data_IF_322122593455
#
_entry.id   IF_322122593455
#
_cell.length_a   1.000
_cell.length_b   1.000
_cell.length_c   1.000
_cell.angle_alpha   90.00
_cell.angle_beta   90.00
_cell.angle_gamma   90.00
#
_symmetry.space_group_name_H-M   'P 1'
#
loop_
_entity.id
_entity.type
_entity.pdbx_description
1 polymer ?
#
# COMPACT_ATOMS: atom_id res chain seq x y z
N UNK A 1 5.12 -26.74 9.80
CA UNK A 1 3.58 -25.77 9.99
C UNK A 1 4.37 -24.31 10.73
N UNK A 2 4.09 -23.56 9.54
CA UNK A 2 4.74 -22.08 9.93
C UNK A 2 3.98 -21.44 11.04
N UNK A 3 4.08 -20.81 12.24
CA UNK A 3 3.32 -20.28 13.02
C UNK A 3 3.64 -18.86 12.94
N UNK A 4 2.44 -18.57 13.18
CA UNK A 4 2.61 -16.45 13.11
C UNK A 4 2.18 -16.00 14.28
N UNK A 5 3.02 -15.44 15.04
CA UNK A 5 2.38 -14.21 16.12
C UNK A 5 1.36 -13.67 15.88
N UNK A 6 0.19 -13.28 16.47
CA UNK A 6 -0.67 -12.36 16.65
C UNK A 6 0.08 -10.64 16.17
N UNK A 7 -0.91 -10.15 15.48
CA UNK A 7 -0.41 -8.41 15.06
C UNK A 7 -1.42 -7.43 15.26
N UNK A 8 -1.10 -6.52 16.38
CA UNK A 8 -1.91 -5.63 17.07
C UNK A 8 -1.67 -4.17 16.34
N UNK A 9 -2.81 -4.01 15.68
CA UNK A 9 -2.51 -2.79 15.24
C UNK A 9 -3.72 -1.67 15.44
N UNK A 10 -3.75 -0.76 15.78
CA UNK A 10 -5.06 -0.10 16.93
C UNK A 10 -6.15 -0.92 17.55
N UNK A 11 -6.72 -1.23 17.06
CA UNK A 11 -8.27 -1.61 17.95
C UNK A 11 -8.68 -3.29 16.90
N UNK A 12 -7.54 -3.64 15.98
CA UNK A 12 -7.55 -4.83 15.18
C UNK A 12 -6.41 -5.66 15.70
N UNK A 13 -6.73 -6.82 15.36
CA UNK A 13 -5.75 -7.72 16.05
C UNK A 13 -5.93 -8.79 14.39
N UNK A 14 -4.43 -9.33 14.08
CA UNK A 14 -4.58 -9.93 12.81
C UNK A 14 -3.98 -11.32 12.78
N UNK A 15 -4.49 -12.55 13.01
CA UNK A 15 -3.66 -13.82 13.11
C UNK A 15 -3.76 -14.16 11.51
N UNK A 16 -2.24 -14.21 11.19
CA UNK A 16 -1.31 -15.34 9.90
C UNK A 16 -2.06 -16.15 9.84
N UNK A 17 -1.96 -17.00 8.55
CA UNK A 17 -1.89 -18.38 8.50
C UNK A 17 -0.63 -19.04 7.41
N UNK A 18 -0.29 -20.00 6.90
CA UNK A 18 0.29 -20.33 6.17
C UNK A 18 -0.02 -20.41 4.87
N UNK A 19 0.41 -19.57 3.85
CA UNK A 19 -0.12 -20.11 2.78
C UNK A 19 -0.11 -21.18 2.42
N UNK A 20 -1.78 -21.45 1.48
CA UNK A 20 -1.84 -23.06 0.85
C UNK A 20 -1.19 -22.70 -0.32
N UNK A 21 -0.80 -24.11 -0.85
CA UNK A 21 -0.73 -24.52 -2.25
C UNK A 21 -1.57 -24.02 -3.39
N UNK A 22 -2.36 -24.02 -2.94
CA UNK A 22 -3.65 -23.06 -3.89
C UNK A 22 -3.73 -21.92 -4.03
N UNK A 23 -3.12 -21.39 -2.68
CA UNK A 23 -3.36 -20.07 -2.10
C UNK A 23 -2.08 -19.71 -3.47
N UNK A 24 -1.18 -19.92 -2.74
CA UNK A 24 0.66 -19.88 -3.99
C UNK A 24 -0.18 -19.67 -5.34
N UNK A 25 -0.80 -20.69 -5.90
CA UNK A 25 -1.11 -20.71 -7.14
C UNK A 25 -1.82 -19.76 -7.94
N UNK A 26 -2.68 -19.02 -7.10
CA UNK A 26 -3.78 -17.86 -6.97
C UNK A 26 -2.48 -16.60 -7.09
N UNK A 27 -1.97 -16.50 -5.99
CA UNK A 27 -0.90 -15.71 -6.16
C UNK A 27 0.04 -15.27 -7.54
N UNK A 28 0.49 -16.46 -7.65
CA UNK A 28 1.65 -16.12 -8.64
C UNK A 28 0.67 -15.94 -10.39
N UNK A 29 -0.15 -16.50 -10.35
CA UNK A 29 -1.19 -15.99 -11.23
C UNK A 29 -1.97 -14.64 -11.79
N UNK A 30 -1.21 -13.82 -10.63
CA UNK A 30 -1.78 -12.49 -11.08
C UNK A 30 -0.84 -12.16 -11.56
N UNK A 31 -0.32 -11.37 -13.20
CA UNK A 31 0.38 -10.29 -13.69
C UNK A 31 1.56 -9.70 -12.30
N UNK A 32 2.84 -10.12 -12.74
CA UNK A 32 3.96 -9.32 -12.13
C UNK A 32 3.82 -8.23 -12.19
N UNK A 33 3.30 -7.47 -13.12
CA UNK A 33 3.49 -5.84 -13.50
C UNK A 33 2.23 -5.30 -11.97
N UNK A 34 1.77 -6.29 -11.67
CA UNK A 34 0.30 -5.87 -10.83
C UNK A 34 0.74 -6.24 -9.73
N UNK A 35 1.87 -5.90 -8.63
CA UNK A 35 1.73 -6.02 -7.49
C UNK A 35 0.98 -5.57 -6.41
N UNK A 36 0.68 -4.56 -6.50
CA UNK A 36 -0.64 -3.95 -5.44
C UNK A 36 -1.83 -5.37 -5.40
N UNK A 37 -2.12 -5.51 -6.81
CA UNK A 37 -2.89 -6.64 -6.66
C UNK A 37 -3.11 -7.76 -6.15
N UNK A 38 -1.40 -8.12 -6.49
CA UNK A 38 -0.56 -9.37 -5.98
C UNK A 38 -1.13 -9.98 -4.58
N UNK A 39 0.00 -8.31 -3.71
CA UNK A 39 -0.68 -7.90 -2.28
C UNK A 39 -2.34 -8.58 -1.92
N UNK A 40 -2.98 -7.91 -2.05
CA UNK A 40 -5.06 -8.31 -2.11
C UNK A 40 -4.38 -9.92 -2.45
N UNK A 41 -4.29 -10.29 -3.12
CA UNK A 41 -4.72 -12.14 -3.34
C UNK A 41 -3.63 -12.26 -2.56
N UNK A 42 -2.43 -12.00 -2.29
CA UNK A 42 -1.85 -12.82 -1.27
C UNK A 42 -2.66 -12.90 0.42
N UNK A 43 -2.66 -11.61 0.68
CA UNK A 43 -3.59 -11.24 1.81
C UNK A 43 -4.84 -11.57 2.33
N UNK A 44 -5.95 -11.77 1.20
CA UNK A 44 -6.81 -12.78 1.41
C UNK A 44 -6.50 -13.88 1.88
N UNK A 45 -6.00 -14.67 0.99
CA UNK A 45 -5.32 -16.73 1.10
C UNK A 45 -4.78 -15.96 2.63
N UNK A 46 -3.83 -15.65 3.15
CA UNK A 46 -3.19 -15.86 4.87
C UNK A 46 -4.14 -15.31 5.82
N UNK A 47 -5.11 -14.40 5.38
CA UNK A 47 -6.11 -13.97 6.07
C UNK A 47 -7.51 -14.93 6.70
N UNK A 48 -7.53 -15.66 5.78
CA UNK A 48 -8.85 -16.48 5.23
C UNK A 48 -10.11 -15.76 4.71
N UNK A 49 -9.82 -14.33 4.18
CA UNK A 49 -10.64 -13.89 3.79
C UNK A 49 -11.69 -13.26 4.96
N UNK A 50 -11.48 -13.37 5.84
CA UNK A 50 -12.05 -12.46 7.46
C UNK A 50 -12.40 -11.34 7.03
N UNK A 51 -11.04 -10.52 6.64
CA UNK A 51 -10.79 -8.96 6.47
C UNK A 51 -11.01 -8.58 4.98
N UNK A 52 -11.63 -7.78 4.60
CA UNK A 52 -12.18 -6.65 3.08
C UNK A 52 -10.58 -6.10 2.93
N UNK A 53 -9.74 -6.90 2.01
CA UNK A 53 -8.16 -6.39 1.96
C UNK A 53 -8.00 -5.24 0.90
N UNK A 54 -9.13 -4.60 0.62
CA UNK A 54 -9.34 -3.61 -0.71
C UNK A 54 -9.68 -2.29 0.22
N UNK A 55 -10.58 -2.57 1.66
CA UNK A 55 -10.41 -1.20 2.65
C UNK A 55 -9.72 -1.31 3.24
N UNK A 56 -8.54 -2.38 3.53
CA UNK A 56 -7.43 -2.22 4.94
C UNK A 56 -6.38 -0.78 3.83
N UNK A 57 -5.51 -0.14 4.81
CA UNK A 57 -4.87 0.95 4.06
C UNK A 57 -3.57 0.06 3.53
N UNK A 58 -2.97 0.54 2.61
CA UNK A 58 -1.32 0.34 2.07
C UNK A 58 -0.93 0.37 3.00
N UNK A 59 -0.66 0.88 4.23
CA UNK A 59 0.29 0.88 5.20
C UNK A 59 0.08 -0.49 6.14
N UNK A 60 -1.63 -0.49 6.56
CA UNK A 60 -1.61 -2.12 7.26
C UNK A 60 -1.12 -3.21 6.17
N UNK A 61 -1.69 -3.51 5.34
CA UNK A 61 -1.11 -4.28 3.55
C UNK A 61 0.24 -4.64 3.68
N UNK A 62 0.88 -3.78 4.14
CA UNK A 62 2.43 -3.83 3.93
C UNK A 62 3.34 -4.09 5.47
N UNK A 63 2.75 -3.90 6.32
CA UNK A 63 3.03 -4.42 7.96
C UNK A 63 2.71 -5.95 7.96
N UNK A 64 1.71 -6.39 7.23
CA UNK A 64 0.81 -7.70 7.46
C UNK A 64 2.58 -8.33 6.14
N UNK A 65 2.00 -7.94 5.22
CA UNK A 65 3.25 -9.12 4.28
C UNK A 65 4.95 -8.96 4.77
N UNK A 66 5.13 -7.93 5.48
CA UNK A 66 6.63 -7.67 6.45
C UNK A 66 6.62 -8.87 7.47
N UNK A 67 5.59 -9.26 8.56
CA UNK A 67 5.13 -9.65 9.26
C UNK A 67 5.00 -10.94 8.89
N UNK A 68 4.76 -11.37 7.72
CA UNK A 68 4.26 -13.26 7.12
C UNK A 68 5.78 -13.42 6.69
N UNK A 69 6.74 -12.63 6.07
CA UNK A 69 7.94 -12.82 5.70
C UNK A 69 8.87 -13.12 6.94
N UNK A 70 9.15 -12.51 8.05
CA UNK A 70 9.93 -12.83 9.27
C UNK A 70 9.60 -13.72 9.71
N UNK A 71 8.17 -14.36 9.85
CA UNK A 71 7.58 -15.46 10.62
C UNK A 71 8.06 -16.74 9.36
N UNK A 72 8.17 -16.76 8.36
CA UNK A 72 8.77 -17.39 7.24
C UNK A 72 10.25 -17.35 7.62
N UNK A 73 10.99 -16.39 7.81
CA UNK A 73 12.23 -16.92 7.86
C UNK A 73 13.04 -17.32 9.50
N UNK A 74 12.12 -18.03 9.79
CA UNK A 74 12.21 -18.84 11.03
C UNK A 74 12.47 -20.42 10.35
N UNK A 75 11.88 -20.83 9.76
CA UNK A 75 12.07 -21.87 8.93
C UNK A 75 13.54 -22.61 8.05
N UNK A 76 13.77 -23.72 8.18
CA UNK A 76 14.99 -24.40 7.71
C UNK A 76 15.62 -23.90 6.03
N UNK A 77 15.17 -22.44 5.48
CA UNK A 77 15.29 -21.88 4.45
C UNK A 77 16.03 -21.05 4.77
N UNK A 78 16.11 -20.75 5.50
CA UNK A 78 16.94 -19.63 6.16
C UNK A 78 18.49 -19.57 5.70
N UNK A 79 18.73 -19.10 4.83
CA UNK A 79 20.35 -18.76 4.44
C UNK A 79 20.77 -18.14 5.58
N UNK A 80 22.21 -18.41 6.13
CA UNK A 80 22.57 -17.57 7.27
C UNK A 80 22.62 -16.06 7.89
N UNK A 81 22.12 -15.67 6.60
CA UNK A 81 21.35 -14.28 7.04
C UNK A 81 20.01 -13.86 7.24
N UNK A 82 19.47 -13.85 8.18
CA UNK A 82 18.00 -14.04 8.09
C UNK A 82 18.05 -12.17 7.85
N UNK A 83 17.13 -12.35 7.13
CA UNK A 83 16.95 -10.42 6.23
C UNK A 83 16.08 -9.75 7.42
N UNK A 84 16.82 -8.28 8.09
CA UNK A 84 16.31 -7.41 8.62
C UNK A 84 15.40 -7.14 8.72
N UNK A 85 13.92 -7.16 8.91
CA UNK A 85 12.69 -6.55 8.60
C UNK A 85 12.39 -5.40 9.38
N UNK A 86 12.93 -5.27 10.54
CA UNK A 86 12.78 -4.31 11.25
C UNK A 86 13.12 -2.89 11.26
N UNK A 87 13.95 -2.46 10.35
CA UNK A 87 14.25 -1.40 9.40
C UNK A 87 12.40 -0.32 9.06
N UNK A 88 11.96 -1.47 8.29
CA UNK A 88 11.18 -1.08 7.46
C UNK A 88 9.60 -0.62 8.14
N UNK A 89 9.35 -0.97 9.56
CA UNK A 89 7.95 -0.69 10.14
C UNK A 89 8.67 -0.21 11.52
N UNK A 90 7.42 0.49 11.73
CA UNK A 90 7.07 0.76 13.57
C UNK A 90 5.74 0.50 14.30
N UNK A 91 5.75 0.29 14.77
CA UNK A 91 4.79 -0.10 15.95
C UNK A 91 4.01 1.13 16.78
N UNK A 92 3.93 2.13 16.22
CA UNK A 92 3.11 2.99 15.98
C UNK A 92 1.20 2.72 15.78
N UNK A 93 0.74 3.41 16.50
CA UNK A 93 -0.47 3.96 16.32
C UNK A 93 -0.84 4.49 14.57
N UNK A 94 -1.28 3.55 13.40
CA UNK A 94 -2.08 4.10 12.33
C UNK A 94 -3.23 5.29 12.64
N UNK A 95 -2.68 6.21 11.74
CA UNK A 95 -3.04 7.21 11.80
C UNK A 95 -3.83 7.38 10.02
N UNK A 96 -5.37 6.84 10.14
CA UNK A 96 -6.29 7.02 8.89
C UNK A 96 -6.26 8.90 8.22
N UNK A 97 -5.66 9.85 9.23
CA UNK A 97 -6.26 10.87 8.20
C UNK A 97 -5.02 11.72 9.20
N UNK A 98 -4.60 12.58 8.15
CA UNK A 98 -3.74 14.29 9.01
C UNK A 98 -3.89 15.27 8.36
N UNK A 99 -4.01 16.46 9.44
CA UNK A 99 -5.27 17.43 8.72
C UNK A 99 -4.57 19.00 9.22
N UNK A 100 -4.94 19.96 8.81
CA UNK A 100 -4.63 21.72 9.32
C UNK A 100 -6.27 21.75 9.51
N UNK A 101 -6.20 22.95 9.79
CA UNK A 101 -7.69 23.64 9.77
C UNK A 101 -8.47 23.67 7.93
N UNK A 102 -7.31 23.65 7.63
CA UNK A 102 -8.09 24.13 5.80
C UNK A 102 -7.70 22.87 5.03
N UNK A 103 -6.97 21.68 4.82
CA UNK A 103 -6.53 20.57 4.19
C UNK A 103 -6.61 19.27 4.80
N UNK A 104 -7.12 18.25 4.37
CA UNK A 104 -7.10 16.76 5.05
C UNK A 104 -5.91 16.06 3.90
N UNK A 105 -5.43 14.78 4.21
CA UNK A 105 -5.27 14.07 3.76
C UNK A 105 -5.31 12.81 4.30
N UNK A 106 -6.10 12.19 3.16
CA UNK A 106 -6.61 10.23 4.11
C UNK A 106 -5.66 9.38 3.26
N UNK A 107 -5.19 8.29 4.43
CA UNK A 107 -4.45 7.19 3.76
C UNK A 107 -4.64 6.15 2.27
N UNK A 108 -4.09 5.62 1.67
CA UNK A 108 -4.52 5.28 0.41
C UNK A 108 -5.09 3.53 1.07
N UNK A 109 -5.99 3.15 0.41
CA UNK A 109 -6.30 1.75 0.86
C UNK A 109 -5.94 0.63 -0.28
N UNK A 110 -6.05 -0.31 -0.44
CA UNK A 110 -5.64 -1.49 -1.47
C UNK A 110 -6.45 -1.48 -2.83
N UNK A 111 -7.90 -0.82 -2.57
CA UNK A 111 -8.44 -0.50 -3.55
C UNK A 111 -7.49 0.71 -4.37
N UNK A 112 -7.73 1.65 -3.69
CA UNK A 112 -6.61 2.96 -4.56
C UNK A 112 -5.28 2.63 -5.49
N UNK A 113 -4.87 1.76 -4.12
CA UNK A 113 -3.35 0.95 -4.67
C UNK A 113 -3.84 0.42 -6.06
N UNK A 114 -4.59 -0.52 -6.28
CA UNK A 114 -4.61 -1.41 -7.44
C UNK A 114 -5.33 -0.59 -8.65
N UNK A 115 -6.14 0.39 -8.34
CA UNK A 115 -6.51 1.48 -9.19
C UNK A 115 -5.48 2.13 -9.88
N UNK A 116 -4.77 2.95 -9.18
CA UNK A 116 -3.46 3.75 -9.34
C UNK A 116 -2.44 2.57 -10.14
N UNK A 117 -2.37 1.21 -9.79
CA UNK A 117 -1.26 0.95 -10.27
C UNK A 117 -1.23 0.13 -12.10
N UNK A 118 -2.63 0.05 -12.08
CA UNK A 118 -2.65 0.37 -13.50
C UNK A 118 -2.95 1.54 -14.28
N UNK A 119 -2.74 2.24 -14.16
CA UNK A 119 -2.63 3.95 -14.65
C UNK A 119 -1.51 4.45 -14.82
N UNK A 120 -0.71 4.08 -13.82
CA UNK A 120 0.35 5.23 -13.42
C UNK A 120 1.57 4.18 -13.86
N UNK A 121 2.29 5.54 -15.07
CA UNK A 121 3.66 4.45 -15.15
C UNK A 121 4.65 5.31 -14.99
N UNK A 122 5.02 6.14 -14.61
CA UNK A 122 5.79 7.34 -13.74
C UNK A 122 5.63 8.09 -12.45
N UNK A 123 6.47 8.15 -11.68
CA UNK A 123 7.02 8.77 -10.57
C UNK A 123 6.16 10.31 -10.43
N UNK A 124 5.87 10.79 -11.44
CA UNK A 124 4.94 11.97 -11.37
C UNK A 124 3.14 11.62 -11.46
N UNK A 125 3.00 10.57 -12.16
CA UNK A 125 1.76 10.58 -12.79
C UNK A 125 1.58 9.68 -11.13
N UNK A 126 2.40 9.04 -10.44
CA UNK A 126 1.97 8.36 -9.27
C UNK A 126 1.67 9.59 -8.12
N UNK A 127 2.35 10.79 -7.70
CA UNK A 127 2.42 12.20 -7.14
C UNK A 127 0.69 12.49 -7.45
N UNK A 128 0.59 12.60 -8.75
CA UNK A 128 -0.44 13.37 -9.34
C UNK A 128 -2.20 12.78 -8.70
N UNK A 129 -1.91 11.38 -9.36
CA UNK A 129 -2.99 10.74 -9.28
C UNK A 129 -3.35 10.29 -7.34
N UNK A 130 -2.14 10.25 -6.89
CA UNK A 130 -2.42 10.44 -5.01
C UNK A 130 -3.29 11.48 -4.47
N UNK A 131 -2.12 12.86 -4.92
CA UNK A 131 -3.29 13.95 -4.68
C UNK A 131 -4.35 13.77 -4.85
N UNK A 132 -4.89 13.42 -6.13
CA UNK A 132 -6.29 13.35 -7.01
C UNK A 132 -6.88 12.41 -5.89
N UNK A 133 -6.07 11.61 -4.89
CA UNK A 133 -7.05 10.32 -4.41
C UNK A 133 -7.54 10.66 -2.88
N UNK A 134 -6.38 11.44 -2.40
CA UNK A 134 -6.05 10.90 -0.71
C UNK A 134 -6.29 13.04 -0.43
N UNK A 135 -6.26 13.98 -0.91
CA UNK A 135 -6.27 15.18 -0.72
C UNK A 135 -7.93 15.82 -0.67
N UNK A 136 -8.30 16.53 0.61
CA UNK A 136 -9.46 17.29 0.81
C UNK A 136 -9.52 18.84 1.38
N UNK A 137 -10.37 19.06 0.38
CA UNK A 137 -10.39 21.15 1.50
C UNK A 137 -11.43 21.33 1.45
N UNK A 138 -11.00 22.35 2.67
CA UNK A 138 -12.53 22.83 3.09
C UNK A 138 -13.12 23.97 2.67
N UNK A 139 -12.34 24.63 1.54
CA UNK A 139 -13.05 25.69 0.65
C UNK A 139 -13.60 24.94 -1.26
N UNK A 140 -13.39 23.54 -0.88
CA UNK A 140 -13.56 22.87 -2.16
C UNK A 140 -13.11 23.27 -3.42
N UNK A 141 -11.82 23.61 -3.19
CA UNK A 141 -10.87 24.08 -3.96
C UNK A 141 -10.96 22.45 -5.37
N UNK A 142 -10.96 21.41 -4.59
CA UNK A 142 -10.90 20.16 -4.79
C UNK A 142 -12.39 19.61 -4.72
N UNK A 143 -13.24 18.95 -5.41
CA UNK A 143 -14.26 18.28 -5.34
C UNK A 143 -14.16 17.44 -4.44
N UNK A 144 -15.27 16.61 -4.10
CA UNK A 144 -15.04 15.09 -3.62
C UNK A 144 -14.24 14.63 -3.55
N UNK A 145 -13.63 13.76 -2.56
CA UNK A 145 -12.93 12.95 -2.49
C UNK A 145 -13.48 11.32 -2.95
N UNK A 146 -12.79 10.67 -4.07
CA UNK A 146 -13.32 8.79 -4.54
C UNK A 146 -13.40 8.30 -3.28
N UNK A 147 -14.38 7.44 -2.68
CA UNK A 147 -14.02 6.55 -1.96
C UNK A 147 -14.34 5.23 -2.19
N UNK A 148 -14.35 4.29 -1.62
CA UNK A 148 -14.15 2.50 -1.81
C UNK A 148 -15.69 2.63 -1.50
N UNK A 149 -16.68 2.96 -0.39
CA UNK A 149 -17.88 2.93 -0.46
C UNK A 149 -18.62 3.73 -1.30
N UNK A 150 -18.45 4.30 -2.56
CA UNK A 150 -19.25 5.01 -3.13
C UNK A 150 -18.55 4.67 -4.76
N UNK A 151 -18.31 2.93 -5.19
CA UNK A 151 -17.36 2.58 -6.27
C UNK A 151 -18.16 2.93 -7.92
N UNK A 152 -19.40 3.56 -7.55
CA UNK A 152 -19.94 3.52 -8.59
C UNK A 152 -19.86 5.11 -9.66
N UNK A 153 -19.73 6.04 -8.55
CA UNK A 153 -18.72 7.47 -8.38
C UNK A 153 -17.21 7.52 -8.48
N UNK A 154 -16.48 6.54 -8.19
CA UNK A 154 -15.16 6.61 -8.01
C UNK A 154 -14.14 6.94 -8.79
N UNK A 155 -14.43 6.42 -10.24
CA UNK A 155 -13.66 6.64 -11.52
C UNK A 155 -13.82 8.33 -11.60
N UNK A 156 -15.39 8.76 -11.70
CA UNK A 156 -16.31 9.83 -12.08
C UNK A 156 -15.18 11.21 -11.56
N UNK A 157 -14.96 11.19 -9.63
CA UNK A 157 -14.53 12.21 -9.37
C UNK A 157 -12.81 11.84 -9.26
N UNK A 158 -12.12 10.62 -9.74
CA UNK A 158 -10.89 10.75 -9.37
C UNK A 158 -10.73 11.65 -10.74
N UNK A 159 -11.34 11.13 -11.84
CA UNK A 159 -10.63 11.81 -12.90
C UNK A 159 -11.21 13.57 -13.25
N UNK A 160 -12.19 13.69 -12.45
CA UNK A 160 -12.58 15.25 -11.88
C UNK A 160 -11.94 15.80 -11.36
N UNK A 161 -10.85 15.11 -10.82
CA UNK A 161 -10.13 16.03 -9.51
C UNK A 161 -8.99 16.27 -10.18
N UNK A 162 -8.19 15.30 -10.95
CA UNK A 162 -7.05 14.62 -11.62
C UNK A 162 -6.44 15.92 -12.54
N UNK A 163 -8.01 16.05 -13.56
CA UNK A 163 -7.92 17.13 -14.53
C UNK A 163 -7.59 18.33 -13.97
N UNK A 164 -8.28 18.85 -12.96
CA UNK A 164 -8.35 19.89 -12.12
C UNK A 164 -7.08 19.94 -11.14
N UNK A 165 -6.14 19.19 -10.82
CA UNK A 165 -4.81 19.20 -10.55
C UNK A 165 -3.72 19.34 -11.44
N UNK A 166 -3.75 19.19 -13.23
CA UNK A 166 -3.35 18.23 -14.00
C UNK A 166 -3.41 20.48 -15.09
N UNK A 167 -4.37 21.49 -14.73
CA UNK A 167 -5.29 22.40 -15.41
C UNK A 167 -4.45 23.26 -14.07
N UNK A 168 -3.48 23.36 -12.73
CA UNK A 168 -3.10 24.21 -11.88
C UNK A 168 -2.31 25.24 -12.47
N UNK A 169 -2.21 26.37 -12.61
CA UNK A 169 -0.76 26.74 -12.65
C UNK A 169 0.27 26.31 -11.97
N UNK A 170 1.63 26.59 -12.79
CA UNK A 170 2.69 25.62 -11.28
C UNK A 170 3.00 26.41 -10.26
N UNK A 171 2.15 27.62 -9.89
CA UNK A 171 2.65 28.50 -8.79
C UNK A 171 1.42 27.41 -7.80
N UNK A 172 0.33 27.65 -8.50
CA UNK A 172 -1.30 26.66 -7.27
C UNK A 172 -0.37 25.84 -7.15
N UNK A 173 0.07 24.83 -7.97
CA UNK A 173 0.44 23.19 -7.97
C UNK A 173 1.63 23.14 -6.79
N UNK A 174 2.64 23.62 -6.89
CA UNK A 174 3.61 23.59 -6.34
C UNK A 174 3.29 23.84 -4.26
N UNK A 175 2.14 25.09 -4.02
CA UNK A 175 1.45 25.10 -3.16
C UNK A 175 0.48 24.06 -2.57
N UNK A 176 -0.07 23.16 -3.42
CA UNK A 176 -1.12 22.07 -2.92
C UNK A 176 0.06 20.93 -2.95
N UNK A 177 1.28 20.42 -3.58
CA UNK A 177 1.82 19.42 -3.28
C UNK A 177 2.70 19.77 -2.47
N UNK A 178 3.21 20.76 -1.40
CA UNK A 178 3.54 21.11 -0.21
C UNK A 178 2.54 20.45 0.53
N UNK A 179 1.76 21.13 1.03
CA UNK A 179 0.49 21.10 1.45
C UNK A 179 0.41 19.45 1.91
N UNK A 180 0.40 18.75 0.54
CA UNK A 180 0.42 17.32 0.11
C UNK A 180 0.86 16.55 0.68
N UNK A 181 2.78 17.09 0.95
CA UNK A 181 3.56 16.11 1.30
C UNK A 181 4.18 16.84 2.36
N UNK A 182 3.67 17.67 3.61
CA UNK A 182 3.79 17.74 5.03
C UNK A 182 2.79 16.77 5.62
N UNK A 183 1.37 16.38 5.20
CA UNK A 183 0.50 16.15 5.62
C UNK A 183 0.77 14.22 5.62
N UNK A 184 0.89 14.04 4.34
CA UNK A 184 1.30 12.64 3.62
C UNK A 184 2.31 12.09 4.83
N UNK A 185 3.71 12.93 5.08
CA UNK A 185 4.53 12.55 5.85
C UNK A 185 4.06 12.23 7.45
N UNK A 186 2.94 12.95 7.72
CA UNK A 186 1.77 12.88 9.06
C UNK A 186 1.43 11.65 9.06
N UNK A 187 1.60 11.19 8.06
CA UNK A 187 0.36 9.60 8.05
C UNK A 187 1.70 8.19 7.72
N UNK A 188 2.92 8.84 7.61
CA UNK A 188 4.00 7.41 7.91
C UNK A 188 4.03 6.97 9.29
N UNK A 189 3.34 6.22 10.12
CA UNK A 189 3.45 5.83 11.56
C UNK A 189 3.82 4.46 11.44
N UNK A 190 3.01 3.53 10.21
CA UNK A 190 3.67 2.42 10.54
C UNK A 190 4.46 2.00 9.66
N UNK A 191 4.61 2.06 8.27
CA UNK A 191 5.19 1.68 7.00
C UNK A 191 5.44 3.37 6.91
N UNK A 192 6.71 3.59 6.11
CA UNK A 192 7.10 4.41 5.36
C UNK A 192 6.97 4.29 4.06
N UNK A 193 5.81 4.61 3.46
CA UNK A 193 5.89 4.22 1.91
C UNK A 193 6.32 5.43 1.05
N UNK A 194 7.04 5.00 -0.31
CA UNK A 194 6.93 5.88 -1.18
C UNK A 194 6.52 5.15 -2.62
N UNK A 195 6.71 6.04 -3.93
CA UNK A 195 6.63 5.77 -5.32
C UNK A 195 7.74 5.97 -5.59
N UNK A 196 7.70 4.49 -6.73
CA UNK A 196 8.47 4.56 -7.82
C UNK A 196 8.08 4.78 -9.05
N UNK A 197 8.69 4.66 -10.69
CA UNK A 197 7.99 4.44 -11.61
C UNK A 197 7.41 3.49 -12.03
N UNK A 198 7.50 1.95 -11.09
CA UNK A 198 7.08 0.48 -11.11
C UNK A 198 5.82 0.89 -9.84
N UNK A 199 5.46 1.68 -9.52
CA UNK A 199 4.16 1.70 -7.81
C UNK A 199 5.09 2.12 -6.33
N UNK A 200 4.52 1.50 -5.67
CA UNK A 200 4.42 1.43 -4.19
C UNK A 200 5.62 0.62 -3.69
N UNK A 201 6.15 1.00 -2.91
CA UNK A 201 8.40 1.35 -2.26
C UNK A 201 7.76 1.52 -0.67
N UNK A 202 8.89 1.11 0.05
CA UNK A 202 9.40 1.23 1.52
C UNK A 202 10.24 1.50 1.48
N UNK A 203 10.40 2.40 2.36
CA UNK A 203 11.77 3.06 2.96
C UNK A 203 12.43 2.19 4.36
N UNK A 204 13.31 1.03 3.98
CA UNK A 204 14.20 1.42 5.44
C UNK A 204 15.18 2.09 6.25
N UNK A 205 16.08 1.79 7.04
CA UNK A 205 16.98 2.93 7.51
C UNK A 205 18.36 3.08 6.76
N UNK A 206 18.23 2.56 6.00
CA UNK A 206 19.36 2.46 4.76
C UNK A 206 19.48 3.03 3.78
N UNK A 207 18.45 3.82 3.46
CA UNK A 207 18.06 5.01 2.50
C UNK A 207 18.05 4.37 0.83
N UNK A 208 17.80 2.79 0.94
CA UNK A 208 17.55 2.06 -0.58
C UNK A 208 15.67 1.76 -0.30
N UNK A 209 15.38 2.39 -1.29
CA UNK A 209 13.93 1.77 -1.50
C UNK A 209 13.34 0.60 -1.80
N UNK A 210 12.65 -0.50 -0.97
CA UNK A 210 12.82 -1.82 -1.32
C UNK A 210 10.85 -1.91 -1.98
N UNK A 211 11.41 -3.19 -2.59
CA UNK A 211 9.85 -3.61 -3.34
C UNK A 211 9.45 -4.89 -2.47
N UNK A 212 8.60 -4.66 -1.53
CA UNK A 212 7.99 -5.81 -1.11
C UNK A 212 7.26 -6.45 -2.03
N UNK A 213 7.19 -7.53 -2.44
CA UNK A 213 6.63 -9.01 -3.44
C UNK A 213 6.10 -10.17 -2.65
N UNK A 214 4.83 -10.48 -2.89
CA UNK A 214 4.07 -11.54 -2.14
C UNK A 214 5.05 -12.60 -2.50
N UNK A 215 5.76 -12.51 -4.28
CA UNK A 215 6.38 -13.57 -4.55
C UNK A 215 7.67 -14.01 -3.63
N UNK A 216 8.42 -13.48 -2.96
CA UNK A 216 9.82 -13.37 -1.88
C UNK A 216 9.03 -14.80 -0.92
N UNK A 217 7.29 -14.71 -0.71
CA UNK A 217 6.90 -15.37 0.47
C UNK A 217 6.71 -17.04 -0.41
N UNK A 218 7.14 -17.07 -1.45
CA UNK A 218 6.91 -18.56 -2.26
C UNK A 218 8.17 -18.70 -3.07
N UNK A 219 8.51 -20.56 -2.94
CA UNK A 219 9.34 -21.35 -2.82
C UNK A 219 9.26 -22.19 -3.87
N UNK A 220 10.35 -22.77 -4.09
CA UNK A 220 10.62 -23.71 -5.13
C UNK A 220 9.65 -24.18 -6.04
N UNK A 221 9.09 -24.56 -7.09
CA UNK A 221 8.39 -24.60 -8.34
C UNK A 221 7.26 -23.48 -8.22
N UNK A 222 7.27 -22.61 -7.54
CA UNK A 222 6.47 -21.65 -7.52
C UNK A 222 7.52 -20.12 -8.16
N UNK A 223 8.74 -20.01 -7.92
CA UNK A 223 9.89 -19.25 -8.55
C UNK A 223 10.00 -19.37 -10.16
N UNK A 224 9.75 -20.17 -10.74
CA UNK A 224 9.58 -21.36 -11.97
C UNK A 224 8.69 -20.35 -12.77
N UNK A 225 7.20 -20.17 -12.08
CA UNK A 225 6.28 -19.88 -12.55
C UNK A 225 6.50 -18.58 -12.64
N UNK A 226 7.19 -17.49 -11.87
CA UNK A 226 7.60 -15.95 -12.17
C UNK A 226 7.88 -15.28 -12.98
N UNK A 227 8.55 -16.04 -14.12
CA UNK A 227 8.87 -15.91 -15.52
C UNK A 227 7.97 -15.37 -16.11
#
# INVERSE_FOLDING_TARGET
MISFDLIHLNEQVYQLQEITFNGAIKVSMVDVALNEKRITVFLNEVLNGIYDTLKMTVQERYLLLIKYLEGQGQTLIATDSAIDYSGYYSIAELSRTSETSYCAVYQLTGYDAEFLEKRCTSIAEWIACMMAIQMEYVDGRLPERPTIDEPESYEERFIARLELIKAMPLTEFNEVYEDYIALSHGLQNVVYTMVSDNGIVLRGTDDAPCRFRPSTALSGIFKDLET
#
